data_IF_516145315469
#
_entry.id   IF_516145315469
#
_cell.length_a   1.000
_cell.length_b   1.000
_cell.length_c   1.000
_cell.angle_alpha   90.00
_cell.angle_beta   90.00
_cell.angle_gamma   90.00
#
_symmetry.space_group_name_H-M   'P 1'
#
loop_
_entity.id
_entity.type
_entity.pdbx_description
1 polymer ?
#
# COMPACT_ATOMS: atom_id res chain seq x y z
N UNK A 1 -27.20 4.85 -4.10
CA UNK A 1 -26.95 4.02 -2.50
C UNK A 1 -28.18 4.76 -1.96
N UNK A 2 -28.46 5.87 -2.10
CA UNK A 2 -29.67 6.53 -1.43
C UNK A 2 -30.99 5.77 -1.63
N UNK A 3 -31.79 5.27 -2.81
CA UNK A 3 -33.07 4.32 -2.76
C UNK A 3 -32.91 3.10 -1.87
N UNK A 4 -31.87 2.65 -1.76
CA UNK A 4 -31.12 1.35 -0.75
C UNK A 4 -31.64 1.71 0.56
N UNK A 5 -30.51 3.12 1.06
CA UNK A 5 -30.36 3.62 2.48
C UNK A 5 -32.52 4.09 2.93
N UNK A 6 -33.09 4.43 1.77
CA UNK A 6 -34.49 5.06 2.24
C UNK A 6 -35.71 3.68 2.30
N UNK A 7 -34.76 2.12 1.62
CA UNK A 7 -35.54 1.15 2.13
C UNK A 7 -36.34 0.53 0.69
N UNK A 8 -36.09 0.97 -0.40
CA UNK A 8 -36.57 0.39 -1.30
C UNK A 8 -36.27 -0.70 -2.01
N UNK A 9 -37.26 -2.13 -1.72
CA UNK A 9 -37.15 -3.21 -1.48
C UNK A 9 -36.25 -3.72 -3.15
N UNK A 10 -36.23 -2.94 -3.98
CA UNK A 10 -36.18 -3.63 -5.16
C UNK A 10 -34.94 -3.02 -5.37
N UNK A 11 -34.56 -1.85 -4.96
CA UNK A 11 -32.57 -1.45 -4.63
C UNK A 11 -31.78 -2.45 -3.43
N UNK A 12 -32.76 -2.52 -2.30
CA UNK A 12 -31.66 -3.92 -1.78
C UNK A 12 -31.72 -5.08 -2.39
N UNK A 13 -32.89 -5.63 -3.11
CA UNK A 13 -32.69 -6.83 -3.72
C UNK A 13 -31.70 -6.72 -5.10
N UNK A 14 -31.60 -5.67 -5.28
CA UNK A 14 -30.23 -5.31 -6.54
C UNK A 14 -29.03 -5.77 -6.22
N UNK A 15 -28.93 -4.63 -5.04
CA UNK A 15 -27.22 -5.02 -3.95
C UNK A 15 -26.94 -6.19 -3.35
N UNK A 16 -28.16 -6.58 -2.81
CA UNK A 16 -28.16 -8.40 -2.53
C UNK A 16 -27.31 -9.16 -3.99
N UNK A 17 -28.12 -8.71 -4.64
CA UNK A 17 -27.79 -9.92 -5.67
C UNK A 17 -26.08 -9.23 -6.58
N UNK A 18 -26.07 -7.67 -5.97
CA UNK A 18 -24.68 -7.80 -6.76
C UNK A 18 -23.67 -8.18 -5.44
N UNK A 19 -24.07 -8.11 -4.20
CA UNK A 19 -23.20 -8.64 -3.18
C UNK A 19 -22.99 -10.24 -3.19
N UNK A 20 -23.79 -10.85 -3.93
CA UNK A 20 -23.23 -12.34 -4.00
C UNK A 20 -22.30 -12.99 -5.14
N UNK A 21 -22.64 -12.03 -6.36
CA UNK A 21 -21.63 -11.78 -7.36
C UNK A 21 -20.36 -11.56 -7.07
N UNK A 22 -19.93 -10.76 -6.15
CA UNK A 22 -18.88 -10.00 -5.64
C UNK A 22 -18.08 -11.03 -5.13
N UNK A 23 -19.21 -11.51 -3.87
CA UNK A 23 -18.27 -13.06 -2.88
C UNK A 23 -18.40 -14.12 -4.03
N UNK A 24 -18.86 -14.53 -5.07
CA UNK A 24 -18.55 -15.56 -6.35
C UNK A 24 -17.08 -15.24 -6.78
N UNK A 25 -17.14 -13.89 -7.30
CA UNK A 25 -16.01 -13.16 -8.08
C UNK A 25 -14.24 -13.47 -7.14
N UNK A 26 -14.85 -13.08 -5.65
CA UNK A 26 -13.66 -12.93 -4.98
C UNK A 26 -13.06 -14.49 -4.38
N UNK A 27 -13.59 -16.14 -4.59
CA UNK A 27 -12.93 -16.69 -5.12
C UNK A 27 -11.90 -17.00 -5.46
N UNK A 28 -12.36 -16.45 -6.84
CA UNK A 28 -11.06 -17.00 -7.95
C UNK A 28 -9.61 -16.06 -7.62
N UNK A 29 -9.77 -14.70 -6.89
CA UNK A 29 -8.78 -14.00 -6.28
C UNK A 29 -8.29 -14.68 -5.23
N UNK A 30 -8.98 -15.02 -4.44
CA UNK A 30 -8.77 -15.86 -3.53
C UNK A 30 -7.85 -16.93 -3.86
N UNK A 31 -8.28 -18.10 -4.33
CA UNK A 31 -7.67 -19.44 -5.13
C UNK A 31 -6.43 -18.91 -5.66
N UNK A 32 -6.44 -18.16 -6.59
CA UNK A 32 -5.53 -17.29 -7.20
C UNK A 32 -4.20 -17.02 -6.35
N UNK A 33 -4.27 -16.08 -5.33
CA UNK A 33 -3.24 -14.70 -4.63
C UNK A 33 -2.89 -15.73 -3.31
N UNK A 34 -4.06 -16.64 -2.52
CA UNK A 34 -3.75 -16.89 -1.35
C UNK A 34 -3.51 -15.68 -0.22
N UNK A 35 -4.78 -14.36 -0.79
CA UNK A 35 -4.70 -13.35 0.48
C UNK A 35 -5.44 -13.89 1.88
N UNK A 36 -4.32 -13.34 2.99
CA UNK A 36 -4.94 -12.91 4.50
C UNK A 36 -6.18 -12.36 4.64
N UNK A 37 -6.04 -10.91 3.58
CA UNK A 37 -6.87 -9.54 3.92
C UNK A 37 -7.19 -9.33 2.36
N UNK A 38 -8.61 -8.99 2.26
CA UNK A 38 -8.94 -8.56 0.99
C UNK A 38 -9.52 -6.99 1.68
N UNK A 39 -9.34 -6.33 1.10
CA UNK A 39 -9.64 -4.55 0.97
C UNK A 39 -10.96 -3.82 0.04
N UNK A 40 -11.48 -4.14 0.31
CA UNK A 40 -13.10 -3.23 -0.62
C UNK A 40 -12.94 -1.84 -0.75
N UNK A 41 -12.92 -1.20 -1.52
CA UNK A 41 -12.61 0.50 -1.82
C UNK A 41 -13.75 0.44 -3.02
N UNK A 42 -14.22 2.20 -2.78
CA UNK A 42 -14.97 2.73 -3.65
C UNK A 42 -16.52 2.74 -2.85
N UNK A 43 -17.51 3.19 -3.97
CA UNK A 43 -18.98 3.55 -3.68
C UNK A 43 -19.45 2.36 -2.84
N UNK A 44 -18.90 1.12 -3.13
CA UNK A 44 -19.95 -0.24 -2.73
C UNK A 44 -19.28 -0.25 -0.59
N UNK A 45 -18.82 0.44 -0.52
CA UNK A 45 -18.09 0.67 0.87
C UNK A 45 -19.47 0.81 2.18
N UNK A 46 -20.30 2.19 0.89
CA UNK A 46 -21.18 2.57 1.85
C UNK A 46 -22.40 2.20 2.75
N UNK A 47 -22.46 0.92 1.75
CA UNK A 47 -23.25 0.51 2.01
C UNK A 47 -22.92 -1.09 2.79
N UNK A 48 -21.65 -1.07 3.24
CA UNK A 48 -21.56 -1.91 3.68
C UNK A 48 -21.49 -3.14 4.98
N UNK A 49 -22.13 -2.21 6.10
CA UNK A 49 -22.96 -3.04 6.77
C UNK A 49 -24.24 -3.50 6.57
N UNK A 50 -24.52 -3.65 5.90
CA UNK A 50 -25.57 -4.12 5.23
C UNK A 50 -25.60 -5.38 4.50
N UNK A 51 -24.65 -5.29 3.44
CA UNK A 51 -24.30 -6.42 2.64
C UNK A 51 -22.59 -6.93 3.00
N UNK A 52 -21.83 -6.24 3.97
CA UNK A 52 -20.52 -7.16 3.63
C UNK A 52 -20.81 -8.15 4.64
N UNK A 53 -21.68 -8.74 4.89
CA UNK A 53 -21.75 -10.21 5.64
C UNK A 53 -21.79 -11.26 4.52
N UNK A 54 -23.06 -10.64 3.50
CA UNK A 54 -23.30 -11.72 2.79
C UNK A 54 -22.25 -12.01 1.81
N UNK A 55 -21.16 -10.80 1.42
CA UNK A 55 -20.21 -11.32 0.45
C UNK A 55 -19.19 -12.11 1.12
N UNK A 56 -18.82 -11.68 2.42
CA UNK A 56 -18.07 -12.74 3.30
C UNK A 56 -18.69 -13.69 3.19
N UNK A 57 -20.06 -14.24 3.60
CA UNK A 57 -20.47 -15.90 3.44
C UNK A 57 -20.21 -16.49 1.63
N UNK A 58 -20.75 -16.00 1.29
CA UNK A 58 -20.67 -16.32 -0.40
C UNK A 58 -19.05 -16.58 -0.60
N UNK A 59 -17.88 -15.41 -0.73
CA UNK A 59 -16.31 -15.78 -0.16
C UNK A 59 -15.96 -17.29 0.28
N UNK A 60 -16.65 -17.63 1.33
CA UNK A 60 -16.39 -18.39 2.53
C UNK A 60 -16.65 -20.00 1.93
N UNK A 61 -18.15 -19.95 1.45
CA UNK A 61 -18.62 -20.93 0.90
C UNK A 61 -17.37 -21.82 -0.51
N UNK A 62 -16.80 -21.28 -0.99
CA UNK A 62 -16.51 -21.16 -1.89
C UNK A 62 -14.94 -21.84 -1.81
N UNK A 63 -14.43 -21.83 0.09
CA UNK A 63 -13.08 -22.12 -0.20
C UNK A 63 -12.68 -23.22 0.39
N UNK A 64 -12.48 -24.03 -0.72
CA UNK A 64 -11.91 -25.41 -0.20
C UNK A 64 -10.98 -26.16 0.60
N UNK A 65 -10.01 -25.27 0.93
CA UNK A 65 -8.75 -25.43 1.84
C UNK A 65 -8.02 -24.16 2.65
N UNK A 66 -7.37 -24.20 3.68
CA UNK A 66 -7.03 -23.11 3.77
C UNK A 66 -8.13 -22.10 4.86
N UNK A 67 -7.75 -21.24 5.27
CA UNK A 67 -8.14 -20.26 6.13
C UNK A 67 -8.71 -19.22 5.16
N UNK A 68 -10.30 -19.05 5.32
CA UNK A 68 -10.89 -17.43 4.42
C UNK A 68 -10.05 -16.19 4.72
N UNK A 69 -10.36 -15.57 3.50
CA UNK A 69 -9.66 -13.81 3.84
C UNK A 69 -10.52 -13.27 4.59
N UNK A 70 -9.97 -12.31 5.30
CA UNK A 70 -11.08 -11.80 6.11
C UNK A 70 -11.23 -10.35 5.13
N UNK A 71 -12.12 -10.09 4.76
CA UNK A 71 -13.19 -8.62 4.23
C UNK A 71 -13.32 -7.83 4.87
N UNK A 72 -12.33 -6.20 4.48
CA UNK A 72 -12.17 -5.19 5.17
C UNK A 72 -12.35 -3.66 4.42
N UNK A 73 -13.20 -2.84 5.05
CA UNK A 73 -13.25 -1.62 4.20
C UNK A 73 -11.90 -0.94 4.01
N UNK A 74 -11.39 -0.27 2.71
CA UNK A 74 -10.50 0.34 2.69
C UNK A 74 -10.92 2.04 3.33
N UNK A 75 -10.40 2.31 4.57
CA UNK A 75 -10.66 3.68 5.45
C UNK A 75 -10.02 5.19 4.03
N UNK A 76 -10.33 5.70 4.34
CA UNK A 76 -10.57 7.74 3.92
C UNK A 76 -10.95 7.36 2.94
N UNK A 77 -11.41 6.92 1.60
CA UNK A 77 -12.34 6.98 0.35
C UNK A 77 -11.01 7.42 -0.71
N UNK A 78 -11.55 8.62 -0.89
CA UNK A 78 -10.99 9.84 -2.48
C UNK A 78 -9.50 10.03 -1.74
N UNK A 79 -9.85 10.34 -0.44
CA UNK A 79 -8.43 10.75 -0.07
C UNK A 79 -7.48 9.53 0.18
N UNK A 80 -7.67 8.30 0.50
CA UNK A 80 -6.65 7.42 0.17
C UNK A 80 -6.19 6.89 -0.98
N UNK A 81 -7.21 7.44 -2.17
CA UNK A 81 -6.70 7.17 -3.58
C UNK A 81 -5.59 8.14 -3.77
N UNK A 82 -5.88 9.33 -3.24
CA UNK A 82 -4.96 10.43 -3.30
C UNK A 82 -3.56 10.76 -2.97
N UNK A 83 -3.83 10.12 -1.65
CA UNK A 83 -2.74 9.46 -0.62
C UNK A 83 -1.91 8.44 -1.73
N UNK A 84 -2.43 7.31 -2.26
CA UNK A 84 -1.47 6.68 -2.72
C UNK A 84 -1.19 6.73 -3.96
N UNK A 85 -1.83 7.70 -4.92
CA UNK A 85 -1.30 8.57 -6.24
C UNK A 85 -0.21 9.33 -5.76
N UNK A 86 -0.03 9.87 -4.83
CA UNK A 86 0.72 11.29 -4.34
C UNK A 86 2.13 10.35 -4.24
N UNK A 87 2.15 9.18 -3.10
CA UNK A 87 3.13 8.24 -2.64
C UNK A 87 3.80 7.25 -3.98
N UNK A 88 3.12 6.93 -5.18
CA UNK A 88 3.36 6.67 -6.30
C UNK A 88 4.21 7.78 -7.03
N UNK A 89 4.02 8.83 -7.05
CA UNK A 89 4.55 10.26 -7.74
C UNK A 89 5.95 10.27 -7.35
N UNK A 90 6.06 10.63 -5.44
CA UNK A 90 7.23 11.04 -5.06
C UNK A 90 7.92 9.90 -5.11
N UNK A 91 7.39 8.27 -5.16
CA UNK A 91 8.89 7.51 -5.18
C UNK A 91 9.20 7.70 -6.19
N UNK A 92 8.78 7.40 -7.95
CA UNK A 92 9.20 7.62 -8.78
C UNK A 92 10.49 8.94 -9.27
N UNK A 93 9.88 9.88 -8.56
CA UNK A 93 10.78 11.22 -8.58
C UNK A 93 12.10 11.32 -7.37
N UNK A 94 11.98 10.24 -6.37
CA UNK A 94 12.74 10.30 -5.07
C UNK A 94 14.12 9.09 -5.76
N UNK A 95 13.57 8.22 -6.49
CA UNK A 95 14.53 7.43 -7.24
C UNK A 95 15.19 8.21 -8.00
N UNK A 96 15.53 9.53 -8.99
CA UNK A 96 15.94 10.13 -9.73
C UNK A 96 16.89 10.90 -9.34
N UNK A 97 16.64 11.51 -7.81
CA UNK A 97 17.76 12.52 -7.11
C UNK A 97 18.63 11.63 -6.36
N UNK A 98 18.68 10.37 -6.24
CA UNK A 98 19.44 9.62 -5.48
C UNK A 98 20.88 8.99 -6.10
N UNK A 99 20.66 9.35 -7.43
CA UNK A 99 22.19 8.87 -8.40
C UNK A 99 22.99 10.13 -8.60
N UNK A 100 22.78 11.13 -8.29
CA UNK A 100 23.70 12.52 -8.30
C UNK A 100 24.39 12.91 -7.18
N UNK A 101 24.25 12.71 -5.54
CA UNK A 101 24.87 12.76 -4.85
C UNK A 101 25.78 11.94 -4.43
N UNK A 102 26.38 10.75 -4.97
CA UNK A 102 27.85 9.95 -4.91
C UNK A 102 28.82 10.15 -5.31
N UNK A 103 28.87 11.73 -6.24
CA UNK A 103 29.69 11.82 -6.77
C UNK A 103 30.64 12.97 -6.43
N UNK A 104 30.49 13.83 -5.39
CA UNK A 104 31.25 15.11 -4.69
C UNK A 104 31.68 14.87 -3.58
N UNK A 105 31.70 13.69 -2.72
CA UNK A 105 32.78 13.68 -1.78
C UNK A 105 33.79 13.10 -2.03
N UNK A 106 34.89 13.03 -2.59
CA UNK A 106 35.81 12.59 -2.97
C UNK A 106 37.46 13.21 -3.42
N UNK A 107 37.07 14.80 -2.78
CA UNK A 107 37.81 15.85 -3.36
C UNK A 107 38.46 16.51 -2.08
N UNK A 108 38.48 16.41 -0.93
CA UNK A 108 39.20 17.43 -0.18
C UNK A 108 40.45 16.93 1.26
N UNK A 109 40.73 15.59 0.93
CA UNK A 109 42.01 15.10 1.45
C UNK A 109 43.37 14.54 1.02
N UNK A 110 43.28 15.76 -0.16
CA UNK A 110 44.96 14.67 -0.94
C UNK A 110 45.86 16.34 -0.97
N UNK A 111 45.58 17.56 -0.07
CA UNK A 111 46.74 18.23 0.50
C UNK A 111 47.23 18.63 1.40
N UNK A 112 48.05 17.53 2.56
CA UNK A 112 48.70 17.91 3.33
C UNK A 112 49.65 16.90 3.27
N UNK A 113 50.88 17.48 2.70
CA UNK A 113 51.93 16.45 3.02
C UNK A 113 53.10 17.40 3.37
N UNK A 114 53.66 17.64 4.55
CA UNK A 114 54.45 17.91 4.48
C UNK A 114 56.18 17.38 4.98
N UNK A 115 56.74 17.63 3.97
CA UNK A 115 58.04 16.79 3.41
C UNK A 115 58.90 16.92 4.78
N UNK A 116 59.85 16.01 4.87
CA UNK A 116 60.48 15.38 6.22
C UNK A 116 62.05 16.68 5.67
N UNK A 117 62.34 17.40 6.51
CA UNK A 117 63.60 17.47 7.00
C UNK A 117 64.50 17.74 8.11
N UNK A 118 64.89 16.54 8.82
CA UNK A 118 65.63 16.46 9.57
C UNK A 118 66.96 17.19 9.49
N UNK A 119 67.29 17.94 10.82
CA UNK A 119 68.40 18.90 11.12
C UNK A 119 68.27 18.75 12.68
N UNK A 120 68.88 17.65 13.25
CA UNK A 120 69.59 17.91 14.75
C UNK A 120 70.18 19.24 15.29
N UNK A 121 70.22 19.77 16.35
CA UNK A 121 70.94 19.67 17.70
C UNK A 121 70.78 20.38 18.84
N UNK A 122 70.10 19.28 19.48
CA UNK A 122 69.76 20.00 20.61
C UNK A 122 71.05 20.23 21.94
N UNK A 123 71.42 21.43 22.82
CA UNK A 123 71.15 21.50 24.11
C UNK A 123 72.30 21.20 24.77
N UNK A 124 73.38 22.37 25.33
CA UNK A 124 73.71 22.73 26.53
C UNK A 124 74.97 21.57 26.69
N UNK A 125 76.35 22.31 26.79
CA UNK A 125 77.03 22.45 28.40
C UNK A 125 78.42 23.82 28.54
#
# INVERSE_FOLDING_TARGET
MHLTEEGDPLAIKAIQKQALHLGQGLRLVTAALSPELILIAGAFTTAWSAFGSIVQDELVSGILAGSPPRLEIATGGEMARLRGAAAIALQRHSGYHSSSRRGTKEKSNASKRPETSNQTASIAH
#
